data_IF_846363365601
#
_entry.id   IF_846363365601
#
_cell.length_a   1.000
_cell.length_b   1.000
_cell.length_c   1.000
_cell.angle_alpha   90.00
_cell.angle_beta   90.00
_cell.angle_gamma   90.00
#
_symmetry.space_group_name_H-M   'P 1'
#
loop_
_entity.id
_entity.type
_entity.pdbx_description
1 polymer ?
#
# COMPACT_ATOMS: atom_id res chain seq x y z
N UNK A 1 -13.10 15.40 -25.48
CA UNK A 1 -13.20 15.07 -24.12
C UNK A 1 -12.62 13.78 -23.66
N UNK A 2 -11.94 13.21 -24.04
CA UNK A 2 -11.25 12.11 -23.75
C UNK A 2 -10.01 11.75 -23.95
N UNK A 3 -9.05 12.81 -24.11
CA UNK A 3 -7.82 12.48 -23.82
C UNK A 3 -7.18 12.32 -22.24
N UNK A 4 -8.00 13.56 -21.35
CA UNK A 4 -7.69 13.31 -19.91
C UNK A 4 -7.83 12.57 -19.14
N UNK A 5 -8.55 11.40 -19.11
CA UNK A 5 -8.65 10.09 -19.16
C UNK A 5 -7.42 9.43 -19.03
N UNK A 6 -6.99 9.29 -20.48
CA UNK A 6 -5.69 8.86 -20.32
C UNK A 6 -4.47 9.21 -19.26
N UNK A 7 -4.43 10.75 -19.49
CA UNK A 7 -3.24 11.36 -18.74
C UNK A 7 -3.54 11.23 -17.30
N UNK A 8 -4.66 10.84 -16.76
CA UNK A 8 -5.30 10.76 -15.45
C UNK A 8 -4.41 9.24 -14.83
N UNK A 9 -4.79 8.35 -16.10
CA UNK A 9 -4.69 6.65 -15.86
C UNK A 9 -2.95 6.99 -15.73
N UNK A 10 -2.84 7.54 -16.45
CA UNK A 10 -0.70 6.99 -16.55
C UNK A 10 -0.29 7.77 -15.51
N UNK A 11 -0.81 9.05 -14.99
CA UNK A 11 -0.14 9.10 -13.67
C UNK A 11 -0.34 8.60 -12.44
N UNK A 12 -1.40 7.89 -12.42
CA UNK A 12 -1.76 6.89 -11.08
C UNK A 12 -1.45 5.47 -11.26
N UNK A 13 -0.98 5.48 -12.45
CA UNK A 13 -0.25 3.99 -12.81
C UNK A 13 1.30 4.56 -12.64
N UNK A 14 1.59 5.52 -12.95
CA UNK A 14 3.68 5.63 -12.41
C UNK A 14 3.69 5.65 -11.24
N UNK A 15 2.50 6.51 -10.30
CA UNK A 15 2.79 6.29 -9.04
C UNK A 15 2.26 5.02 -7.81
N UNK A 16 2.03 4.15 -9.15
CA UNK A 16 0.87 2.79 -8.09
C UNK A 16 2.72 2.12 -8.43
N UNK A 17 3.22 2.06 -9.79
CA UNK A 17 4.54 1.24 -9.75
C UNK A 17 5.67 1.88 -9.48
N UNK A 18 5.57 3.05 -8.93
CA UNK A 18 6.75 3.72 -7.98
C UNK A 18 6.35 3.24 -6.88
N UNK A 19 5.86 3.28 -6.37
CA UNK A 19 5.38 2.52 -4.54
C UNK A 19 5.94 0.98 -4.33
N UNK A 20 5.13 0.20 -5.84
CA UNK A 20 5.77 -0.88 -5.59
C UNK A 20 6.94 -1.14 -5.89
N UNK A 21 8.04 -0.47 -6.70
CA UNK A 21 9.37 -0.79 -6.70
C UNK A 21 9.91 -0.25 -5.42
N UNK A 22 9.41 1.08 -4.51
CA UNK A 22 9.91 1.29 -3.35
C UNK A 22 9.30 0.11 -2.19
N UNK A 23 8.48 -0.71 -2.47
CA UNK A 23 8.14 -1.55 -1.56
C UNK A 23 8.83 -2.94 -2.05
N UNK A 24 9.39 -3.06 -3.00
CA UNK A 24 10.04 -4.46 -3.25
C UNK A 24 11.58 -4.19 -3.25
N UNK A 25 12.32 -2.88 -3.24
CA UNK A 25 13.51 -2.54 -2.39
C UNK A 25 13.49 -2.55 -1.35
N UNK A 26 12.56 -2.43 -0.27
CA UNK A 26 12.28 -1.88 0.96
C UNK A 26 12.03 -3.67 1.60
N UNK A 27 11.69 -4.83 1.03
CA UNK A 27 11.36 -5.76 1.73
C UNK A 27 12.55 -6.52 1.59
N UNK A 28 13.61 -6.66 1.01
CA UNK A 28 15.10 -7.29 1.25
C UNK A 28 15.82 -6.74 2.02
N UNK A 29 15.75 -5.31 2.46
CA UNK A 29 16.31 -4.28 3.43
C UNK A 29 16.17 -4.74 4.59
N UNK A 30 14.59 -4.52 5.26
CA UNK A 30 13.95 -4.32 6.04
C UNK A 30 14.15 -5.82 7.21
N UNK A 31 14.22 -6.80 6.34
CA UNK A 31 14.27 -7.66 7.41
C UNK A 31 14.91 -8.97 7.61
N UNK A 32 15.62 -9.21 8.79
CA UNK A 32 16.26 -10.58 9.34
C UNK A 32 15.12 -11.53 9.07
N UNK A 33 15.68 -12.44 8.18
CA UNK A 33 15.17 -14.10 7.76
C UNK A 33 14.05 -14.79 8.05
N UNK A 34 14.01 -14.22 9.33
CA UNK A 34 13.18 -15.23 10.50
C UNK A 34 11.62 -14.53 10.41
N UNK A 35 11.61 -13.52 10.11
CA UNK A 35 10.36 -12.79 10.50
C UNK A 35 9.63 -12.26 9.00
N UNK A 36 10.18 -12.41 8.48
CA UNK A 36 9.85 -11.56 6.91
C UNK A 36 8.56 -12.93 6.68
N UNK A 37 8.61 -14.17 7.35
CA UNK A 37 7.55 -14.90 6.47
C UNK A 37 6.59 -15.18 7.87
N UNK A 38 6.38 -14.52 8.70
CA UNK A 38 5.31 -14.65 9.19
C UNK A 38 4.66 -13.50 9.05
N UNK A 39 5.30 -11.85 8.66
CA UNK A 39 4.92 -10.62 8.55
C UNK A 39 4.30 -10.74 7.09
N UNK A 40 5.62 -11.51 5.99
CA UNK A 40 4.63 -10.97 4.37
C UNK A 40 3.12 -12.34 4.57
N UNK A 41 3.25 -13.49 5.17
CA UNK A 41 1.89 -14.29 5.77
C UNK A 41 0.92 -13.55 5.81
N UNK A 42 1.05 -12.41 7.09
CA UNK A 42 0.10 -12.11 7.40
C UNK A 42 -0.23 -10.51 6.62
N UNK A 43 0.36 -10.21 6.25
CA UNK A 43 -0.29 -8.70 5.33
C UNK A 43 -0.52 -9.54 4.07
N UNK A 44 -0.21 -10.32 3.50
CA UNK A 44 -0.90 -11.11 2.36
C UNK A 44 -2.58 -11.90 2.81
N UNK A 45 -2.54 -12.36 3.84
CA UNK A 45 -4.13 -13.10 4.25
C UNK A 45 -4.83 -11.68 4.75
N UNK A 46 -4.21 -10.69 5.42
CA UNK A 46 -5.16 -9.06 5.20
C UNK A 46 -5.44 -8.90 3.97
N UNK A 47 -4.45 -8.90 2.71
CA UNK A 47 -4.89 -8.48 1.67
C UNK A 47 -5.91 -9.43 1.27
N UNK A 48 -6.41 -10.47 1.10
CA UNK A 48 -7.07 -11.90 1.02
C UNK A 48 -8.50 -10.92 1.26
N UNK A 49 -8.71 -10.83 2.61
CA UNK A 49 -9.51 -10.23 3.24
C UNK A 49 -10.10 -8.82 2.74
N UNK A 50 -9.11 -7.94 2.68
CA UNK A 50 -9.92 -6.45 1.93
C UNK A 50 -10.18 -7.23 0.55
N UNK A 51 -9.65 -7.74 -0.14
CA UNK A 51 -9.73 -8.22 -1.75
C UNK A 51 -11.19 -8.85 -1.72
N UNK A 52 -11.96 -9.63 -0.08
CA UNK A 52 -13.56 -10.13 -0.04
C UNK A 52 -14.21 -8.62 0.03
N UNK A 53 -13.48 -8.04 1.07
CA UNK A 53 -14.58 -7.02 1.62
C UNK A 53 -14.65 -5.63 0.52
N UNK A 54 -13.72 -5.55 -0.32
CA UNK A 54 -13.38 -4.47 -0.93
C UNK A 54 -15.30 -4.02 -2.16
N UNK A 55 -15.27 -4.78 -2.70
CA UNK A 55 -16.07 -4.84 -3.80
C UNK A 55 -17.75 -4.57 -2.78
N UNK A 56 -17.84 -5.24 -2.54
CA UNK A 56 -19.72 -5.47 -1.12
C UNK A 56 -19.25 -3.55 -0.74
N UNK A 57 -18.02 -3.24 0.20
CA UNK A 57 -18.08 -1.87 0.31
C UNK A 57 -17.96 -0.59 -0.35
N UNK A 58 -17.02 -0.75 -1.71
CA UNK A 58 -17.40 -0.13 -2.86
C UNK A 58 -18.46 -0.22 -3.12
N UNK A 59 -19.40 -0.88 -3.66
CA UNK A 59 -20.80 -1.06 -4.48
C UNK A 59 -21.43 -0.07 -3.11
N UNK A 60 -21.97 -0.38 -1.85
CA UNK A 60 -22.34 0.28 -0.90
C UNK A 60 -22.42 1.68 -0.95
N UNK A 61 -21.03 2.25 -0.97
CA UNK A 61 -20.71 3.80 -0.64
C UNK A 61 -20.96 4.39 -2.13
N UNK A 62 -21.11 3.82 -3.70
CA UNK A 62 -21.47 4.11 -4.35
C UNK A 62 -22.69 4.34 -4.70
N UNK A 63 -23.55 3.10 -4.56
CA UNK A 63 -25.25 3.47 -4.25
C UNK A 63 -25.65 4.79 -3.22
N UNK A 64 -24.64 5.16 -2.72
CA UNK A 64 -25.14 6.68 -1.79
C UNK A 64 -24.60 7.51 -1.75
N UNK A 65 -23.18 7.64 -2.24
CA UNK A 65 -21.96 9.03 -2.42
C UNK A 65 -21.89 9.24 -3.94
N UNK A 66 -22.56 8.42 -4.67
CA UNK A 66 -21.76 8.14 -6.70
C UNK A 66 -20.72 7.67 -6.30
N UNK A 67 -19.90 8.55 -7.24
CA UNK A 67 -18.02 7.93 -7.06
C UNK A 67 -17.28 8.45 -6.11
N UNK A 68 -17.83 9.73 -5.71
CA UNK A 68 -17.02 10.33 -4.44
C UNK A 68 -16.28 9.48 -3.55
N UNK A 69 -17.61 8.85 -3.10
CA UNK A 69 -16.87 8.03 -1.34
C UNK A 69 -16.36 6.84 -1.99
N UNK A 70 -15.84 6.24 -2.80
CA UNK A 70 -14.77 5.55 -2.93
C UNK A 70 -13.72 6.03 -3.51
N UNK A 71 -13.93 6.83 -4.04
CA UNK A 71 -12.09 7.39 -4.48
C UNK A 71 -11.70 8.02 -3.09
N UNK A 72 -12.71 8.74 -1.84
CA UNK A 72 -12.39 9.21 -1.07
C UNK A 72 -11.67 8.47 -0.12
N UNK A 73 -12.57 7.32 0.44
CA UNK A 73 -12.37 5.91 1.38
C UNK A 73 -10.74 5.47 0.67
N UNK A 74 -10.49 5.14 -0.69
CA UNK A 74 -9.03 4.92 -1.03
C UNK A 74 -8.24 5.99 -1.21
N UNK A 75 -8.35 7.22 -0.75
CA UNK A 75 -7.64 8.16 -1.05
C UNK A 75 -7.09 8.44 0.68
N UNK A 76 -8.00 8.07 1.55
CA UNK A 76 -7.95 8.24 3.13
C UNK A 76 -7.06 7.14 3.43
N UNK A 77 -7.32 5.59 2.71
CA UNK A 77 -6.66 4.64 3.34
C UNK A 77 -5.00 4.56 2.86
N UNK A 78 -4.87 5.40 2.02
CA UNK A 78 -3.44 5.55 1.20
C UNK A 78 -2.64 6.38 1.75
N UNK A 79 -3.34 7.58 2.54
CA UNK A 79 -2.94 8.48 3.46
C UNK A 79 -1.97 7.82 4.73
N UNK A 80 -3.11 6.79 5.33
CA UNK A 80 -2.69 5.72 6.41
C UNK A 80 -1.76 5.41 6.33
N UNK A 81 -1.67 4.29 5.15
CA UNK A 81 -0.70 3.82 4.58
C UNK A 81 0.50 4.65 4.59
N UNK A 82 0.34 5.76 3.77
CA UNK A 82 1.83 7.09 3.86
C UNK A 82 2.16 7.29 5.40
N UNK A 83 1.34 7.45 6.09
CA UNK A 83 1.57 8.19 6.95
C UNK A 83 2.49 6.93 8.30
N UNK A 84 1.54 5.75 8.08
CA UNK A 84 2.50 4.27 8.96
C UNK A 84 3.66 4.17 8.26
N UNK A 85 4.15 4.22 7.11
CA UNK A 85 5.10 3.61 6.58
C UNK A 85 6.20 5.64 7.10
N UNK A 86 5.62 6.52 7.24
CA UNK A 86 6.44 7.82 7.96
C UNK A 86 6.94 7.49 9.29
N UNK A 87 5.85 6.77 9.69
CA UNK A 87 6.22 6.80 11.79
C UNK A 87 6.78 5.04 11.74
N UNK A 88 6.19 4.12 11.27
CA UNK A 88 6.39 3.30 11.66
C UNK A 88 7.64 2.62 10.63
N UNK A 89 7.79 3.25 9.42
CA UNK A 89 9.22 3.00 8.47
C UNK A 89 10.07 3.10 9.65
N UNK A 90 10.83 1.84 9.79
CA UNK A 90 11.96 2.38 10.90
C UNK A 90 12.97 2.85 9.87
N UNK A 91 13.43 3.50 9.36
CA UNK A 91 14.80 4.40 8.98
C UNK A 91 16.29 2.93 8.54
N UNK A 92 15.82 2.22 7.11
CA UNK A 92 17.24 1.41 7.54
C UNK A 92 18.34 2.02 6.72
N UNK A 93 18.27 3.35 6.35
CA UNK A 93 19.46 3.93 5.92
C UNK A 93 20.49 4.01 7.15
N UNK A 94 21.31 3.23 6.98
CA UNK A 94 23.10 3.25 7.25
C UNK A 94 22.91 1.87 8.85
N UNK A 95 21.88 1.34 9.27
CA UNK A 95 22.08 0.23 10.00
C UNK A 95 22.48 -1.56 9.52
N UNK A 96 23.95 -1.61 9.29
CA UNK A 96 23.94 -3.33 9.15
C UNK A 96 23.19 -4.35 10.16
N UNK A 97 22.86 -5.61 9.39
CA UNK A 97 21.98 -5.88 10.24
C UNK A 97 22.79 -6.68 11.07
N UNK A 98 24.35 -6.43 11.80
CA UNK A 98 24.73 -7.43 12.29
C UNK A 98 24.56 -6.55 13.98
N UNK A 99 24.39 -5.37 13.84
CA UNK A 99 23.74 -4.73 15.07
C UNK A 99 22.12 -5.07 15.82
N UNK A 100 21.23 -5.27 15.09
CA UNK A 100 19.79 -6.17 15.20
C UNK A 100 20.33 -7.17 16.26
N UNK A 101 21.47 -7.96 15.87
CA UNK A 101 21.65 -9.07 16.34
C UNK A 101 22.05 -9.58 17.38
N UNK A 102 22.35 -8.75 18.03
CA UNK A 102 22.53 -8.75 19.98
C UNK A 102 21.61 -8.47 21.02
#
# INVERSE_FOLDING_TARGET
HETWFFIWSSVISFFNLGAWAGLYTYTPELYPTEVRGAGSGFAASMGRFAGILAPTFTAYLYVSTGLFGPYSVFAVVHIIAAVSVLVLGIETMGKSLEELAK
#
